data_IF_036287687398
#
_entry.id   IF_036287687398
#
_cell.length_a   1.000
_cell.length_b   1.000
_cell.length_c   1.000
_cell.angle_alpha   90.00
_cell.angle_beta   90.00
_cell.angle_gamma   90.00
#
_symmetry.space_group_name_H-M   'P 1'
#
loop_
_entity.id
_entity.type
_entity.pdbx_description
1 polymer ?
#
# COMPACT_ATOMS: atom_id res chain seq x y z
N UNK A 1 -0.08 -14.80 14.88
CA UNK A 1 -0.29 -13.64 15.38
C UNK A 1 -0.37 -14.03 16.86
N UNK A 2 0.53 -13.52 17.87
CA UNK A 2 0.60 -13.88 19.48
C UNK A 2 -0.57 -12.46 19.76
N UNK A 3 -0.70 -12.32 20.72
CA UNK A 3 -1.61 -11.38 21.47
C UNK A 3 -1.39 -10.71 21.57
N UNK A 4 0.33 -10.19 21.91
CA UNK A 4 1.03 -8.85 22.15
C UNK A 4 0.82 -8.57 20.20
N UNK A 5 1.26 -9.03 19.07
CA UNK A 5 1.11 -8.72 18.05
C UNK A 5 -0.28 -7.96 17.99
N UNK A 6 -1.49 -8.18 18.14
CA UNK A 6 -2.93 -8.03 17.81
C UNK A 6 -2.87 -6.59 18.56
N UNK A 7 -2.68 -6.70 20.55
CA UNK A 7 -2.70 -4.83 20.56
C UNK A 7 -1.72 -3.87 19.79
N UNK A 8 -0.38 -4.50 19.40
CA UNK A 8 0.23 -3.34 18.23
C UNK A 8 -0.56 -2.71 17.59
N UNK A 9 -1.04 -3.35 16.60
CA UNK A 9 -2.00 -3.38 15.53
C UNK A 9 -3.42 -2.63 16.22
N UNK A 10 -3.83 -2.81 17.23
CA UNK A 10 -4.83 -1.91 18.04
C UNK A 10 -4.19 -0.53 17.94
N UNK A 11 -3.50 -0.48 18.94
CA UNK A 11 -2.41 0.63 19.36
C UNK A 11 -2.00 1.70 17.93
N UNK A 12 -2.03 0.83 16.92
CA UNK A 12 -1.07 1.79 15.99
C UNK A 12 -2.24 2.19 14.94
N UNK A 13 -3.53 1.63 14.89
CA UNK A 13 -4.92 1.99 13.73
C UNK A 13 -5.43 3.30 14.22
N UNK A 14 -4.71 3.73 15.66
CA UNK A 14 -5.25 5.66 15.57
C UNK A 14 -4.19 6.40 15.04
N UNK A 15 -4.68 6.74 14.21
CA UNK A 15 -3.80 8.05 12.68
C UNK A 15 -3.03 8.91 13.38
N UNK A 16 -3.22 9.31 14.82
CA UNK A 16 -2.14 10.14 15.58
C UNK A 16 -0.80 9.08 15.78
N UNK A 17 -1.04 8.47 16.20
CA UNK A 17 -0.21 7.66 16.66
C UNK A 17 0.77 6.83 15.50
N UNK A 18 0.29 6.49 14.85
CA UNK A 18 0.36 6.07 13.02
C UNK A 18 1.59 7.36 12.50
N UNK A 19 0.84 8.36 12.56
CA UNK A 19 1.56 9.05 11.71
C UNK A 19 2.80 9.67 12.42
N UNK A 20 2.99 9.74 14.30
CA UNK A 20 3.84 10.49 14.52
C UNK A 20 5.22 9.10 14.55
N UNK A 21 4.79 7.81 14.33
CA UNK A 21 5.62 6.73 14.12
C UNK A 21 6.43 7.00 13.20
N UNK A 22 5.76 7.41 11.69
CA UNK A 22 6.29 7.49 10.30
C UNK A 22 7.18 9.22 10.60
N UNK A 23 6.44 9.97 10.80
CA UNK A 23 7.35 11.35 11.35
C UNK A 23 8.37 11.17 12.14
N UNK A 24 8.51 10.21 13.17
CA UNK A 24 9.38 10.02 13.78
C UNK A 24 10.74 9.23 13.66
N UNK A 25 10.00 8.63 12.51
CA UNK A 25 11.61 7.40 11.97
C UNK A 25 12.23 8.28 10.29
N UNK A 26 11.35 8.38 9.55
CA UNK A 26 11.31 8.57 8.25
C UNK A 26 11.73 10.59 8.18
N UNK A 27 11.25 11.58 8.91
CA UNK A 27 10.93 12.94 9.59
C UNK A 27 11.77 13.17 10.29
N UNK A 28 12.23 12.62 11.14
CA UNK A 28 13.44 13.12 12.50
C UNK A 28 12.52 13.83 13.13
N UNK A 29 11.24 13.26 13.34
CA UNK A 29 10.11 14.32 14.34
C UNK A 29 9.62 15.66 14.22
N UNK A 30 9.78 15.71 12.59
CA UNK A 30 8.97 16.70 11.95
C UNK A 30 7.42 15.92 11.78
N UNK A 31 6.47 17.05 11.86
CA UNK A 31 4.89 16.90 11.47
C UNK A 31 4.90 16.72 10.39
N UNK A 32 5.23 16.28 9.13
CA UNK A 32 5.02 15.75 8.02
C UNK A 32 3.96 14.80 7.41
N UNK A 33 3.53 13.88 7.89
CA UNK A 33 2.82 13.15 7.61
C UNK A 33 1.32 13.53 8.90
N UNK A 34 0.20 14.22 8.21
CA UNK A 34 -0.61 14.57 9.15
C UNK A 34 -1.41 13.28 9.17
N UNK A 35 -2.52 13.53 10.68
CA UNK A 35 -3.08 12.39 10.84
C UNK A 35 -4.80 12.48 9.98
N UNK A 36 -4.86 13.55 9.43
CA UNK A 36 -6.27 13.84 8.44
C UNK A 36 -6.08 13.43 7.08
N UNK A 37 -4.98 13.20 7.06
CA UNK A 37 -4.38 12.81 5.66
C UNK A 37 -4.12 11.41 5.41
N UNK A 38 -4.55 10.46 6.16
CA UNK A 38 -4.18 9.18 6.74
C UNK A 38 -5.67 8.54 6.52
N UNK A 39 -6.05 7.36 5.53
CA UNK A 39 -6.90 6.69 5.47
C UNK A 39 -6.58 5.31 5.35
N UNK A 40 -7.28 4.43 6.67
CA UNK A 40 -6.86 3.20 6.40
C UNK A 40 -7.12 2.00 5.28
N UNK A 41 -6.40 1.25 5.39
CA UNK A 41 -6.74 0.60 4.14
C UNK A 41 -6.70 -0.87 4.14
N UNK A 42 -7.60 -1.95 3.80
CA UNK A 42 -7.59 -3.47 4.41
C UNK A 42 -6.56 -4.00 4.33
N UNK A 43 -5.77 -4.27 4.99
CA UNK A 43 -4.47 -5.32 5.49
C UNK A 43 -4.59 -6.29 4.34
N UNK A 44 -5.28 -6.86 4.03
CA UNK A 44 -5.70 -8.00 2.76
C UNK A 44 -6.20 -7.45 1.64
N UNK A 45 -5.19 -7.83 1.02
CA UNK A 45 -5.69 -7.66 -0.57
C UNK A 45 -5.24 -8.71 -0.96
N UNK A 46 -6.03 -8.54 -2.65
CA UNK A 46 -5.48 -10.04 -3.56
C UNK A 46 -4.73 -9.08 -4.90
N UNK A 47 -3.89 -9.48 -5.39
CA UNK A 47 -3.08 -9.11 -6.94
C UNK A 47 -3.45 -10.39 -7.82
N UNK A 48 -3.65 -9.91 -8.88
CA UNK A 48 -3.86 -11.20 -9.81
C UNK A 48 -2.74 -10.99 -10.79
N UNK A 49 -1.72 -11.68 -10.66
CA UNK A 49 -0.46 -11.44 -11.46
C UNK A 49 -0.52 -12.61 -12.43
N UNK A 50 -0.42 -11.99 -13.97
CA UNK A 50 -0.16 -12.54 -15.25
C UNK A 50 1.30 -13.46 -15.62
N UNK A 51 1.50 -14.36 -15.45
CA UNK A 51 3.05 -15.49 -15.68
C UNK A 51 2.81 -14.30 -17.20
N UNK A 52 3.97 -15.00 -18.07
CA UNK A 52 4.43 -15.31 -19.53
C UNK A 52 3.56 -15.56 -20.22
N UNK A 53 3.03 -16.90 -19.89
CA UNK A 53 2.55 -17.36 -20.75
C UNK A 53 0.92 -17.43 -20.36
N UNK A 54 0.67 -16.35 -19.95
CA UNK A 54 -1.23 -16.05 -20.05
C UNK A 54 -1.37 -16.29 -18.87
N UNK A 55 -1.37 -17.26 -17.84
CA UNK A 55 -2.19 -17.82 -16.85
C UNK A 55 -1.77 -17.00 -15.54
N UNK A 56 -3.04 -16.67 -15.12
CA UNK A 56 -3.60 -15.83 -13.93
C UNK A 56 -2.97 -16.32 -13.02
N UNK A 57 -2.33 -15.61 -11.64
CA UNK A 57 -2.10 -16.41 -10.93
C UNK A 57 -2.79 -15.21 -9.56
N UNK A 58 -3.86 -15.73 -8.66
CA UNK A 58 -4.56 -15.01 -7.35
C UNK A 58 -3.33 -15.08 -6.51
N UNK A 59 -2.54 -14.05 -5.91
CA UNK A 59 -1.54 -14.23 -4.69
C UNK A 59 -2.36 -12.96 -3.52
N UNK A 60 -2.52 -13.42 -2.72
CA UNK A 60 -2.98 -12.74 -1.29
C UNK A 60 -1.87 -11.91 -0.65
N UNK A 61 -2.26 -11.23 0.16
CA UNK A 61 -1.15 -10.17 0.52
C UNK A 61 -1.66 -10.00 2.24
N UNK A 62 -1.16 -10.33 3.14
CA UNK A 62 -1.61 -10.15 5.10
C UNK A 62 -0.65 -9.13 5.67
N UNK A 63 -0.73 -7.84 4.90
CA UNK A 63 0.09 -6.73 6.08
C UNK A 63 -0.87 -6.79 7.53
N UNK A 64 -0.10 -6.36 8.35
CA UNK A 64 -0.30 -5.72 9.82
C UNK A 64 -1.29 -5.00 10.19
N UNK A 65 -0.48 -3.73 9.73
CA UNK A 65 -1.36 -2.59 9.35
C UNK A 65 -0.93 -1.94 8.16
N UNK A 66 -1.84 -0.88 7.37
CA UNK A 66 -1.35 -0.02 6.44
C UNK A 66 -2.35 0.98 6.60
N UNK A 67 -1.98 2.18 5.89
CA UNK A 67 -3.02 3.32 5.53
C UNK A 67 -1.81 4.30 4.68
N UNK A 68 -2.58 4.68 3.65
CA UNK A 68 -2.86 5.56 2.38
C UNK A 68 -2.89 6.84 3.19
N UNK A 69 -1.62 7.55 2.92
CA UNK A 69 -1.58 8.87 3.13
C UNK A 69 -1.64 10.20 1.42
N UNK A 70 -2.74 10.61 1.69
CA UNK A 70 -3.16 11.39 0.85
C UNK A 70 -2.35 12.73 0.76
N UNK A 71 -1.41 12.74 -0.22
CA UNK A 71 -1.15 13.71 -0.67
C UNK A 71 -0.59 14.03 -1.88
N UNK A 72 0.17 15.11 -2.53
CA UNK A 72 0.57 15.41 -3.57
C UNK A 72 1.22 14.27 -4.40
N UNK A 73 1.53 13.10 -3.73
CA UNK A 73 2.18 11.95 -4.72
C UNK A 73 0.84 10.86 -4.57
N UNK A 74 1.04 9.98 -5.94
CA UNK A 74 -0.25 9.63 -6.39
C UNK A 74 -0.72 8.52 -5.59
N UNK A 75 0.20 7.44 -4.89
CA UNK A 75 -0.17 7.00 -3.59
C UNK A 75 0.94 6.66 -2.75
N UNK A 76 1.01 7.12 -1.45
CA UNK A 76 1.82 6.19 -0.67
C UNK A 76 1.13 5.61 0.42
N UNK A 77 1.57 4.41 0.24
CA UNK A 77 1.27 3.41 1.61
C UNK A 77 2.40 3.32 2.64
N UNK A 78 1.72 3.21 3.83
CA UNK A 78 2.53 2.79 4.83
C UNK A 78 2.50 1.88 5.43
N UNK A 79 3.01 0.68 5.77
CA UNK A 79 2.63 -0.05 6.23
C UNK A 79 4.02 -0.94 7.16
N UNK A 80 3.20 -1.13 8.68
CA UNK A 80 4.19 -1.21 9.68
C UNK A 80 3.84 -3.07 10.06
N UNK A 81 5.09 -4.16 10.11
CA UNK A 81 4.96 -5.30 10.32
C UNK A 81 4.84 -5.76 12.11
N UNK A 82 4.45 -5.98 12.82
CA UNK A 82 4.68 -5.95 13.99
C UNK A 82 5.36 -7.21 14.54
N UNK A 83 6.03 -7.59 14.88
CA UNK A 83 7.16 -8.84 15.05
C UNK A 83 7.71 -8.55 16.88
N UNK A 84 7.51 -10.62 17.09
CA UNK A 84 8.17 -10.52 18.05
C UNK A 84 9.59 -10.58 18.12
N UNK A 85 10.19 -11.17 17.41
CA UNK A 85 11.31 -12.27 16.63
C UNK A 85 12.11 -11.56 15.42
N UNK A 86 13.22 -11.37 15.37
CA UNK A 86 13.84 -11.23 13.76
C UNK A 86 13.55 -12.46 12.71
N UNK A 87 12.89 -12.33 11.82
CA UNK A 87 12.61 -13.26 10.59
C UNK A 87 13.58 -12.32 9.46
N UNK A 88 14.22 -13.25 8.81
CA UNK A 88 15.33 -13.25 8.01
C UNK A 88 14.37 -13.20 6.84
N UNK A 89 13.89 -13.62 6.51
CA UNK A 89 12.93 -13.56 5.13
C UNK A 89 11.86 -12.21 5.16
N UNK A 90 11.45 -11.51 5.90
CA UNK A 90 10.90 -10.43 6.27
C UNK A 90 11.12 -9.25 5.27
N UNK A 91 12.34 -8.68 4.60
CA UNK A 91 12.45 -8.29 3.66
C UNK A 91 12.12 -8.42 2.33
N UNK A 92 12.56 -9.66 2.17
CA UNK A 92 11.79 -10.65 0.90
C UNK A 92 10.07 -10.47 1.28
N UNK A 93 9.84 -10.93 1.96
CA UNK A 93 8.26 -10.44 2.18
C UNK A 93 7.62 -9.61 2.04
N UNK A 94 8.11 -8.45 2.41
CA UNK A 94 7.92 -6.69 2.34
C UNK A 94 8.22 -6.27 0.51
N UNK A 95 9.17 -6.88 0.57
CA UNK A 95 9.50 -6.67 -1.25
C UNK A 95 8.41 -7.49 -2.17
N UNK A 96 8.34 -8.24 -1.96
CA UNK A 96 7.14 -9.02 -2.71
C UNK A 96 5.77 -8.22 -2.50
N UNK A 97 5.35 -8.23 -1.63
CA UNK A 97 4.27 -7.29 -1.43
C UNK A 97 4.15 -5.74 -1.91
N UNK A 98 5.25 -4.80 -2.18
CA UNK A 98 5.42 -3.87 -2.52
C UNK A 98 5.73 -4.20 -4.09
N UNK A 99 6.64 -4.71 -4.25
CA UNK A 99 5.94 -5.03 -5.77
C UNK A 99 4.67 -5.65 -6.71
N UNK A 100 3.56 -6.01 -5.89
CA UNK A 100 2.46 -6.68 -6.26
C UNK A 100 1.52 -5.17 -6.23
N UNK A 101 1.58 -4.31 -4.95
CA UNK A 101 1.14 -2.89 -5.40
C UNK A 101 1.76 -2.02 -6.29
N UNK A 102 3.06 -2.48 -6.76
CA UNK A 102 3.88 -1.73 -7.45
C UNK A 102 2.81 -2.11 -9.44
N UNK A 103 2.57 -3.47 -9.90
CA UNK A 103 2.17 -4.08 -10.28
C UNK A 103 0.69 -3.59 -10.53
N UNK A 104 -0.28 -3.62 -9.45
CA UNK A 104 -1.56 -2.96 -9.63
C UNK A 104 -1.21 -1.53 -10.02
N UNK A 105 -0.71 -0.32 -9.57
CA UNK A 105 -0.48 0.70 -9.84
C UNK A 105 -0.65 0.64 -11.20
N UNK A 106 0.93 0.42 -11.88
CA UNK A 106 1.14 0.31 -13.39
C UNK A 106 -0.31 -0.22 -14.26
N UNK A 107 -0.90 -1.22 -14.06
CA UNK A 107 -2.13 -1.66 -14.44
C UNK A 107 -3.15 -0.73 -14.54
N UNK A 108 -3.51 0.25 -13.23
CA UNK A 108 -4.79 1.06 -13.01
C UNK A 108 -3.96 2.43 -13.84
N UNK A 109 -2.58 2.86 -14.35
CA UNK A 109 -2.21 3.43 -14.95
C UNK A 109 -2.70 3.46 -16.38
N UNK A 110 -1.81 2.12 -16.85
CA UNK A 110 -2.54 2.02 -18.23
C UNK A 110 -4.18 1.94 -18.52
N UNK A 111 -4.62 1.40 -17.76
CA UNK A 111 -6.13 1.16 -17.78
C UNK A 111 -7.07 3.61 -18.40
N UNK A 112 -6.14 4.25 -17.60
CA UNK A 112 -6.52 5.55 -17.36
C UNK A 112 -6.19 6.06 -18.93
N UNK A 113 -4.94 5.81 -18.87
CA UNK A 113 -4.22 6.16 -20.19
C UNK A 113 -5.06 5.65 -21.44
N UNK A 114 -5.36 4.29 -21.77
CA UNK A 114 -6.62 3.95 -22.80
C UNK A 114 -7.70 4.42 -23.08
N UNK A 115 -8.35 5.16 -21.50
CA UNK A 115 -9.48 5.39 -21.36
C UNK A 115 -9.52 7.08 -22.20
N UNK A 116 -8.52 7.69 -21.56
CA UNK A 116 -8.44 9.34 -22.19
C UNK A 116 -8.18 9.02 -23.67
N UNK A 117 -7.30 8.06 -24.29
CA UNK A 117 -7.38 8.05 -25.52
C UNK A 117 -8.68 7.83 -26.11
N UNK A 118 -9.13 6.71 -25.40
CA UNK A 118 -10.69 6.70 -26.26
C UNK A 118 -11.54 7.84 -26.47
N UNK A 119 -11.46 8.73 -25.23
CA UNK A 119 -12.61 9.50 -25.26
C UNK A 119 -12.02 11.12 -25.67
N UNK A 120 -10.85 11.41 -26.10
CA UNK A 120 -10.47 12.24 -27.00
C UNK A 120 -11.04 11.89 -28.42
N UNK A 121 -10.37 10.62 -29.04
CA UNK A 121 -11.03 9.87 -30.51
C UNK A 121 -12.73 10.14 -30.05
N UNK A 122 -13.17 10.07 -29.41
CA UNK A 122 -14.88 10.29 -29.45
C UNK A 122 -15.02 11.81 -29.78
N UNK A 123 -14.36 12.71 -29.11
CA UNK A 123 -14.23 13.85 -29.36
C UNK A 123 -14.01 14.81 -30.73
N UNK A 124 -12.73 14.14 -31.20
CA UNK A 124 -12.67 14.56 -32.61
C UNK A 124 -13.73 14.10 -33.49
N UNK A 125 -14.55 13.30 -33.34
CA UNK A 125 -15.28 12.83 -34.23
C UNK A 125 -17.05 13.61 -33.89
N UNK A 126 -17.09 14.45 -32.91
CA UNK A 126 -18.29 15.72 -33.28
C UNK A 126 -17.79 16.68 -33.47
#
# INVERSE_FOLDING_TARGET
>A
MGKADVNVNIWLSEKNRFANLFNGVIYGGEDVILPEDLEEVNPVSSVNVKNRVGKTKSMKKYRDIIMRWKNQATLVLLANEAQDKIHYAMPHKVMLYDGMDYETQIRNNWERFTEGQRQAKKQDRR
#
